data_IF_147224237333
#
_entry.id   IF_147224237333
#
_cell.length_a   1.000
_cell.length_b   1.000
_cell.length_c   1.000
_cell.angle_alpha   90.00
_cell.angle_beta   90.00
_cell.angle_gamma   90.00
#
_symmetry.space_group_name_H-M   'P 1'
#
loop_
_entity.id
_entity.type
_entity.pdbx_description
1 polymer ?
#
# COMPACT_ATOMS: atom_id res chain seq x y z
N UNK A 1 23.94 34.73 24.57
CA UNK A 1 24.02 33.54 25.40
C UNK A 1 22.59 32.33 24.30
N UNK A 2 22.26 32.59 23.25
CA UNK A 2 22.16 31.79 22.18
C UNK A 2 22.79 30.34 21.22
N UNK A 3 23.96 30.42 21.61
CA UNK A 3 24.83 29.00 21.38
C UNK A 3 24.39 27.86 21.79
N UNK A 4 23.57 27.88 23.51
CA UNK A 4 23.15 26.62 23.82
C UNK A 4 22.23 26.11 23.37
N UNK A 5 21.48 27.21 22.33
CA UNK A 5 20.07 26.57 22.03
C UNK A 5 20.16 25.79 20.65
N UNK A 6 20.85 26.70 19.78
CA UNK A 6 21.54 25.96 18.59
C UNK A 6 22.31 24.13 18.76
N UNK A 7 23.17 24.09 19.42
CA UNK A 7 23.52 23.25 19.38
C UNK A 7 22.43 22.16 20.09
N UNK A 8 21.40 22.14 20.94
CA UNK A 8 20.84 21.57 21.34
C UNK A 8 19.48 21.21 20.21
N UNK A 9 19.27 21.99 19.65
CA UNK A 9 17.98 21.83 18.26
C UNK A 9 19.07 20.80 17.38
N UNK A 10 19.76 20.96 17.09
CA UNK A 10 20.83 20.30 15.70
C UNK A 10 21.57 19.07 16.83
N UNK A 11 21.46 18.80 17.84
CA UNK A 11 21.94 17.31 18.57
C UNK A 11 20.44 16.65 18.65
N UNK A 12 19.32 17.17 18.91
CA UNK A 12 17.90 16.79 19.03
C UNK A 12 17.50 15.99 17.78
N UNK A 13 17.63 16.82 16.91
CA UNK A 13 17.36 16.05 15.64
C UNK A 13 18.28 15.47 14.69
N UNK A 14 19.41 15.14 15.03
CA UNK A 14 20.35 13.93 15.33
C UNK A 14 19.94 12.74 15.85
N UNK A 15 19.72 13.22 16.71
CA UNK A 15 19.30 11.92 18.14
C UNK A 15 18.28 11.44 17.62
N UNK A 16 16.87 12.60 17.15
CA UNK A 16 15.71 11.68 16.61
C UNK A 16 16.20 10.68 14.94
N UNK A 17 17.03 11.67 14.24
CA UNK A 17 17.38 10.86 13.38
C UNK A 17 18.34 9.15 13.20
N UNK A 18 18.99 9.17 13.69
CA UNK A 18 19.72 8.73 14.28
C UNK A 18 18.96 7.47 15.25
N UNK A 19 17.78 7.71 16.04
CA UNK A 19 16.90 6.61 16.39
C UNK A 19 15.83 6.11 15.26
N UNK A 20 15.46 6.72 14.48
CA UNK A 20 14.89 6.68 13.46
C UNK A 20 15.49 5.27 12.83
N UNK A 21 16.28 5.94 12.39
CA UNK A 21 17.52 5.14 10.90
C UNK A 21 17.11 3.55 11.53
N UNK A 22 17.08 3.19 13.01
CA UNK A 22 17.52 2.13 14.03
C UNK A 22 16.18 1.54 14.15
N UNK A 23 15.49 1.94 13.34
CA UNK A 23 13.84 1.62 13.20
C UNK A 23 13.20 1.92 11.42
N UNK A 24 14.66 2.02 10.83
CA UNK A 24 13.95 1.92 9.28
C UNK A 24 13.11 2.81 9.00
N UNK A 25 13.25 4.35 9.54
CA UNK A 25 12.27 5.24 8.74
C UNK A 25 12.98 6.42 8.50
N UNK A 26 12.77 6.43 7.22
CA UNK A 26 13.86 7.33 6.38
C UNK A 26 13.05 8.98 7.40
N UNK A 27 13.77 10.01 7.32
CA UNK A 27 13.15 11.31 7.42
C UNK A 27 14.06 12.28 7.19
N UNK A 28 13.36 13.21 6.45
CA UNK A 28 13.47 14.86 5.38
C UNK A 28 13.55 15.65 6.63
N UNK A 29 14.74 16.48 6.53
CA UNK A 29 14.49 17.50 7.90
C UNK A 29 15.13 18.61 7.22
N UNK A 30 14.15 19.80 7.61
CA UNK A 30 14.68 21.51 6.77
C UNK A 30 15.40 22.36 8.10
N UNK A 31 15.76 23.21 7.91
CA UNK A 31 16.42 24.22 8.85
C UNK A 31 15.96 25.34 8.28
N UNK A 32 16.19 26.47 9.11
CA UNK A 32 15.86 27.98 9.04
C UNK A 32 16.36 28.61 10.21
N UNK A 33 17.06 29.84 9.96
CA UNK A 33 17.66 30.84 10.75
C UNK A 33 16.98 32.02 10.80
N UNK A 34 16.93 32.63 11.54
CA UNK A 34 16.99 34.44 11.93
C UNK A 34 16.96 34.82 13.25
N UNK A 35 17.40 36.15 13.44
CA UNK A 35 17.99 36.86 13.93
C UNK A 35 16.58 37.15 14.90
N UNK A 36 15.29 37.29 14.39
CA UNK A 36 14.64 37.34 15.05
C UNK A 36 13.07 35.97 15.32
N UNK A 37 12.89 35.93 16.06
CA UNK A 37 11.94 34.84 16.30
C UNK A 37 10.55 35.32 15.55
N UNK A 38 10.31 34.47 14.46
CA UNK A 38 9.03 34.52 13.82
C UNK A 38 8.73 33.04 13.79
N UNK A 39 8.62 32.77 15.21
CA UNK A 39 8.07 30.96 14.75
C UNK A 39 7.11 30.44 13.48
N UNK A 40 5.95 31.36 13.01
CA UNK A 40 5.18 30.95 12.23
C UNK A 40 6.20 31.16 10.83
N UNK A 41 7.30 32.07 10.59
CA UNK A 41 7.69 32.24 9.37
C UNK A 41 9.14 30.72 8.88
N UNK A 42 9.54 30.67 10.54
CA UNK A 42 10.51 29.53 10.76
C UNK A 42 9.79 28.48 10.14
N UNK A 43 8.63 28.09 11.05
CA UNK A 43 7.83 26.66 10.39
C UNK A 43 7.36 27.00 9.07
N UNK A 44 7.48 27.81 8.45
CA UNK A 44 6.53 28.14 6.72
C UNK A 44 8.15 27.43 6.04
N UNK A 45 9.21 27.92 6.38
CA UNK A 45 10.91 27.94 5.94
C UNK A 45 10.91 26.83 6.11
N UNK A 46 11.39 25.98 7.21
CA UNK A 46 11.61 24.29 7.63
C UNK A 46 10.52 23.51 6.87
N UNK A 47 9.17 23.90 6.92
CA UNK A 47 8.35 23.03 6.25
C UNK A 47 8.48 22.89 4.28
N UNK A 48 9.20 23.92 3.72
CA UNK A 48 9.57 24.57 2.37
C UNK A 48 10.59 23.54 2.20
N UNK A 49 11.64 23.81 3.15
CA UNK A 49 12.94 22.72 3.06
C UNK A 49 12.66 21.30 2.58
N UNK A 50 11.55 20.63 3.75
CA UNK A 50 11.15 19.74 3.89
C UNK A 50 10.49 19.34 2.67
N UNK A 51 9.71 19.59 1.61
CA UNK A 51 9.18 19.87 0.71
C UNK A 51 10.03 19.68 -0.54
N UNK A 52 10.95 20.44 -0.77
CA UNK A 52 11.86 20.46 -2.00
C UNK A 52 12.65 18.89 -1.39
N UNK A 53 13.10 18.87 -0.16
CA UNK A 53 14.46 17.98 0.22
C UNK A 53 13.25 16.07 -0.49
N UNK A 54 12.04 16.16 -0.22
CA UNK A 54 11.52 15.10 0.15
C UNK A 54 10.84 15.22 -2.02
N UNK A 55 11.01 16.21 -2.18
CA UNK A 55 10.62 16.15 -3.63
C UNK A 55 11.53 15.35 -4.64
N UNK A 56 12.81 16.01 -4.18
CA UNK A 56 13.57 15.60 -5.01
C UNK A 56 14.16 14.30 -5.09
N UNK A 57 14.20 14.24 -3.30
CA UNK A 57 14.16 12.14 -3.17
C UNK A 57 13.43 11.42 -4.26
N UNK A 58 11.72 12.33 -4.28
CA UNK A 58 10.83 11.51 -5.00
C UNK A 58 11.31 11.22 -6.41
N UNK A 59 11.97 12.27 -6.54
CA UNK A 59 12.23 12.79 -8.43
C UNK A 59 13.32 11.21 -8.70
N UNK A 60 14.40 11.22 -7.65
CA UNK A 60 15.30 10.24 -7.97
C UNK A 60 15.27 8.86 -7.73
N UNK A 61 13.93 8.58 -6.71
CA UNK A 61 13.24 7.72 -6.51
C UNK A 61 12.69 6.90 -7.79
N UNK A 62 11.61 7.81 -8.37
CA UNK A 62 11.16 7.66 -9.38
C UNK A 62 12.01 7.16 -10.89
N UNK A 63 13.13 7.81 -11.06
CA UNK A 63 14.19 7.18 -11.95
C UNK A 63 15.13 5.68 -11.71
N UNK A 64 15.35 5.49 -10.66
CA UNK A 64 15.64 4.34 -10.29
C UNK A 64 14.91 3.31 -10.45
N UNK A 65 13.36 3.51 -10.02
CA UNK A 65 12.75 2.23 -10.11
C UNK A 65 12.03 2.09 -11.58
N UNK A 66 12.10 3.42 -12.63
CA UNK A 66 12.08 3.02 -14.05
C UNK A 66 13.65 2.21 -14.50
N UNK A 67 14.42 3.05 -13.89
CA UNK A 67 15.50 1.91 -14.33
C UNK A 67 15.44 0.44 -14.04
N UNK A 68 15.79 0.34 -12.88
CA UNK A 68 15.18 -1.24 -11.78
C UNK A 68 14.59 -2.05 -12.15
N UNK A 69 13.62 -1.67 -11.71
CA UNK A 69 12.00 -2.61 -11.59
C UNK A 69 11.82 -2.46 -13.09
N UNK A 70 11.43 -1.74 -13.92
CA UNK A 70 11.08 -2.03 -15.26
C UNK A 70 12.17 -3.09 -15.59
N UNK A 71 13.06 -3.21 -16.04
CA UNK A 71 13.73 -4.00 -16.99
C UNK A 71 13.73 -5.37 -16.39
N UNK A 72 13.76 -5.71 -14.95
CA UNK A 72 13.65 -7.15 -14.88
C UNK A 72 12.72 -7.51 -13.20
N UNK A 73 11.13 -7.30 -13.42
CA UNK A 73 10.53 -7.52 -12.32
C UNK A 73 10.49 -9.05 -11.42
N UNK A 74 10.91 -9.87 -12.63
CA UNK A 74 10.93 -11.16 -12.51
C UNK A 74 12.56 -11.36 -11.49
N UNK A 75 13.41 -11.11 -12.26
CA UNK A 75 15.07 -10.74 -11.32
C UNK A 75 14.81 -10.09 -10.22
N UNK A 76 13.95 -9.17 -10.14
CA UNK A 76 14.12 -8.37 -8.23
C UNK A 76 13.58 -8.93 -7.35
N UNK A 77 11.97 -9.69 -7.94
CA UNK A 77 11.50 -10.74 -7.24
C UNK A 77 12.06 -12.17 -6.62
N UNK A 78 12.85 -12.65 -7.60
CA UNK A 78 14.16 -13.98 -7.25
C UNK A 78 15.14 -13.29 -6.59
N UNK A 79 15.50 -11.89 -6.25
CA UNK A 79 16.73 -11.38 -5.88
C UNK A 79 16.19 -11.54 -3.99
N UNK A 80 14.74 -11.07 -3.97
CA UNK A 80 14.20 -10.77 -2.75
C UNK A 80 13.89 -9.41 -2.67
N UNK A 81 14.24 -8.36 -3.37
CA UNK A 81 14.08 -7.16 -3.54
C UNK A 81 12.51 -6.73 -2.98
N UNK A 82 12.10 -7.24 -2.73
CA UNK A 82 10.17 -7.23 -2.92
C UNK A 82 9.59 -7.52 -1.89
N UNK A 83 8.89 -7.22 -0.87
CA UNK A 83 8.64 -7.75 0.16
C UNK A 83 7.35 -7.22 0.91
N UNK A 84 6.50 -7.98 1.91
CA UNK A 84 5.11 -7.57 1.85
C UNK A 84 5.14 -7.40 3.37
N UNK A 85 5.06 -6.15 3.71
CA UNK A 85 4.26 -5.88 4.64
C UNK A 85 2.43 -5.40 5.10
N UNK A 86 2.42 -5.79 6.33
CA UNK A 86 1.22 -5.75 6.59
C UNK A 86 0.42 -4.32 7.62
N UNK A 87 -0.25 -4.19 7.08
CA UNK A 87 -0.86 -2.51 7.69
C UNK A 87 -2.33 -3.63 8.69
N UNK A 88 -2.49 -3.45 10.26
CA UNK A 88 -3.61 -3.58 10.35
C UNK A 88 -5.06 -3.02 10.50
N UNK A 89 -5.67 -4.13 10.13
CA UNK A 89 -7.41 -3.29 10.11
C UNK A 89 -7.99 -3.83 11.67
N UNK A 90 -8.65 -2.80 12.27
CA UNK A 90 -8.50 -2.90 13.84
C UNK A 90 -10.41 -2.36 13.54
N UNK A 91 -11.29 -3.28 14.57
CA UNK A 91 -12.43 -2.95 15.13
C UNK A 91 -12.21 -1.69 15.59
N UNK A 92 -13.48 -0.46 15.17
CA UNK A 92 -13.28 0.88 15.67
C UNK A 92 -14.11 0.42 17.23
N UNK A 93 -14.66 -0.22 17.67
CA UNK A 93 -15.49 0.00 18.73
C UNK A 93 -14.54 -0.78 19.96
N UNK A 94 -13.58 -2.06 19.09
CA UNK A 94 -13.42 -2.90 20.46
C UNK A 94 -11.54 -2.66 20.62
N UNK A 95 -11.33 -2.08 19.26
CA UNK A 95 -9.70 -1.89 19.47
C UNK A 95 -8.41 -3.01 19.02
N UNK A 96 -9.58 -3.88 18.50
CA UNK A 96 -9.05 -5.68 18.12
C UNK A 96 -8.72 -5.88 16.99
N UNK A 97 -7.78 -6.14 16.42
CA UNK A 97 -7.09 -5.98 14.83
C UNK A 97 -8.42 -7.61 14.48
N UNK A 98 -8.80 -7.31 13.12
CA UNK A 98 -9.52 -8.03 12.79
C UNK A 98 -9.76 -8.71 11.28
N UNK A 99 -8.17 -8.15 10.90
CA UNK A 99 -7.79 -8.33 9.72
C UNK A 99 -6.08 -7.31 8.97
N UNK A 100 -5.82 -7.89 8.29
CA UNK A 100 -4.85 -7.10 7.74
C UNK A 100 -4.56 -6.60 6.53
N UNK A 101 -4.26 -5.62 5.73
CA UNK A 101 -3.56 -5.33 4.48
C UNK A 101 -2.22 -5.51 3.82
N UNK A 102 -2.25 -6.67 2.95
CA UNK A 102 -0.68 -7.10 2.64
C UNK A 102 -0.57 -5.66 1.17
N UNK A 103 0.44 -5.14 2.00
CA UNK A 103 1.23 -4.03 0.99
C UNK A 103 2.35 -3.92 0.97
N UNK A 104 3.14 -4.30 -0.50
CA UNK A 104 4.22 -4.27 -1.34
C UNK A 104 4.87 -2.93 -0.87
N UNK A 105 6.45 -3.55 -0.62
CA UNK A 105 7.54 -2.75 -0.58
C UNK A 105 8.50 -3.38 -1.05
N UNK A 106 9.35 -1.57 -1.95
CA UNK A 106 10.50 -2.61 -2.38
C UNK A 106 11.92 -2.00 -1.82
N UNK A 107 12.88 -2.73 -1.35
CA UNK A 107 14.20 -2.39 -0.75
C UNK A 107 15.15 -1.75 -2.10
N UNK A 108 15.55 -0.42 -2.09
CA UNK A 108 17.04 0.04 -2.60
C UNK A 108 18.00 0.16 -1.54
N UNK A 109 18.99 -0.44 -2.17
CA UNK A 109 19.95 -0.39 -0.70
C UNK A 109 20.68 1.54 -0.48
N UNK A 110 20.29 2.54 -1.49
CA UNK A 110 20.56 3.23 -1.40
C UNK A 110 19.53 3.80 -0.44
N UNK A 111 18.11 3.95 -0.84
CA UNK A 111 17.24 4.52 0.13
C UNK A 111 16.53 3.91 0.89
N UNK A 112 16.43 2.28 0.92
CA UNK A 112 15.92 1.75 2.01
C UNK A 112 14.50 1.30 1.59
N UNK A 113 13.64 1.38 2.58
CA UNK A 113 12.22 0.42 2.11
C UNK A 113 11.62 1.66 0.90
N UNK A 114 10.82 1.54 0.23
CA UNK A 114 10.10 2.59 -0.97
C UNK A 114 8.83 1.86 -0.98
N UNK A 115 8.25 2.81 -0.95
CA UNK A 115 6.53 2.35 -1.33
C UNK A 115 5.65 2.50 -2.14
N UNK A 116 5.11 1.91 -2.40
CA UNK A 116 4.22 1.26 -4.04
C UNK A 116 3.93 2.74 -5.19
N UNK A 117 3.64 3.68 -4.09
CA UNK A 117 3.63 4.59 -5.16
C UNK A 117 4.34 5.53 -6.21
N UNK A 118 5.95 4.98 -6.05
CA UNK A 118 6.93 5.13 -6.78
C UNK A 118 7.04 3.86 -7.72
N UNK A 119 6.04 2.76 -7.95
CA UNK A 119 6.83 1.94 -8.83
C UNK A 119 5.62 1.24 -9.00
N UNK A 120 4.30 1.31 -8.94
CA UNK A 120 3.23 0.68 -9.13
C UNK A 120 2.73 0.96 -10.35
N UNK A 121 2.64 2.42 -10.57
CA UNK A 121 2.13 2.96 -11.95
C UNK A 121 3.16 2.64 -13.56
N UNK A 122 4.65 2.41 -13.11
CA UNK A 122 5.79 2.07 -13.46
C UNK A 122 5.25 0.71 -14.27
N UNK A 123 4.76 -0.35 -13.40
CA UNK A 123 4.57 -1.64 -13.55
C UNK A 123 3.49 -1.59 -14.92
N UNK A 124 2.02 -0.96 -14.04
CA UNK A 124 0.46 -0.87 -14.39
C UNK A 124 0.97 -0.18 -16.23
N UNK A 125 1.64 1.19 -16.42
CA UNK A 125 2.05 1.60 -17.49
C UNK A 125 2.20 0.28 -18.86
N UNK A 126 3.46 -0.75 -17.85
CA UNK A 126 4.27 -1.88 -18.86
C UNK A 126 3.31 -2.73 -18.99
N UNK A 127 1.99 -3.08 -18.12
CA UNK A 127 1.02 -4.58 -17.81
C UNK A 127 2.13 -5.71 -17.39
N UNK A 128 2.66 -5.28 -15.55
CA UNK A 128 3.54 -6.70 -15.50
C UNK A 128 2.86 -6.14 -14.07
N UNK A 129 2.04 -5.51 -13.50
CA UNK A 129 1.61 -5.22 -12.15
C UNK A 129 1.20 -6.52 -12.21
N UNK A 130 0.65 -7.91 -12.36
CA UNK A 130 0.03 -8.90 -12.55
C UNK A 130 1.41 -9.85 -11.71
N UNK A 131 2.33 -9.57 -12.27
CA UNK A 131 3.62 -10.43 -11.27
C UNK A 131 4.04 -9.79 -9.98
N UNK A 132 3.70 -8.65 -9.55
CA UNK A 132 3.87 -7.96 -7.95
C UNK A 132 2.43 -8.80 -7.34
N UNK A 133 1.32 -8.78 -8.11
CA UNK A 133 -0.01 -9.11 -7.71
C UNK A 133 0.16 -11.13 -6.95
N UNK A 134 0.59 -11.37 -7.83
CA UNK A 134 0.53 -12.64 -7.64
C UNK A 134 1.71 -13.11 -6.50
N UNK A 135 2.75 -12.07 -6.77
CA UNK A 135 3.82 -12.47 -5.90
C UNK A 135 3.26 -12.52 -4.19
N UNK A 136 2.40 -11.06 -4.16
CA UNK A 136 2.23 -10.84 -2.89
C UNK A 136 1.27 -11.67 -2.13
N UNK A 137 -0.12 -12.49 -3.31
CA UNK A 137 -0.94 -13.18 -3.32
C UNK A 137 0.03 -14.57 -2.34
N UNK A 138 1.02 -15.05 -3.39
CA UNK A 138 1.68 -15.95 -3.14
C UNK A 138 2.48 -16.10 -1.93
N UNK A 139 2.99 -15.11 -0.87
CA UNK A 139 3.08 -14.55 0.14
C UNK A 139 2.49 -14.55 1.20
N UNK A 140 1.70 -14.08 1.01
CA UNK A 140 0.24 -13.81 2.36
C UNK A 140 -0.27 -15.35 1.88
N UNK A 141 0.02 -15.75 1.22
CA UNK A 141 -0.86 -17.39 1.58
C UNK A 141 0.38 -18.26 2.17
N UNK A 142 1.43 -18.19 1.73
CA UNK A 142 2.66 -18.78 2.61
C UNK A 142 2.54 -18.40 4.25
N UNK A 143 2.20 -17.16 4.09
CA UNK A 143 2.28 -16.40 5.70
C UNK A 143 1.06 -17.00 6.42
N UNK A 144 0.23 -16.95 6.01
CA UNK A 144 -1.41 -17.68 6.54
C UNK A 144 -0.91 -19.37 6.77
N UNK A 145 -0.51 -20.03 6.10
CA UNK A 145 -0.31 -21.18 6.32
C UNK A 145 0.49 -22.00 7.26
N UNK A 146 1.87 -20.64 7.36
CA UNK A 146 2.86 -21.25 8.46
C UNK A 146 2.02 -20.68 9.93
N UNK A 147 1.17 -19.85 9.96
CA UNK A 147 -0.05 -19.30 11.44
C UNK A 147 -0.55 -20.58 11.59
N UNK A 148 -1.44 -20.81 10.35
CA UNK A 148 -2.48 -21.43 10.87
C UNK A 148 -1.76 -23.53 11.38
N UNK A 149 -0.46 -23.19 11.03
CA UNK A 149 0.13 -24.79 11.62
C UNK A 149 1.23 -24.18 12.75
N UNK A 150 1.06 -23.07 13.08
CA UNK A 150 1.95 -22.48 14.15
C UNK A 150 0.98 -22.58 15.50
N UNK A 151 -0.38 -22.62 15.64
CA UNK A 151 -1.55 -22.44 16.54
C UNK A 151 -1.43 -20.84 16.73
N UNK A 152 -1.21 -19.80 15.84
CA UNK A 152 -1.06 -18.74 15.66
C UNK A 152 -2.51 -17.88 15.58
N UNK A 153 -2.89 -17.57 16.48
CA UNK A 153 -4.05 -16.40 15.81
C UNK A 153 -3.89 -15.83 15.00
N UNK A 154 -4.76 -15.95 13.55
CA UNK A 154 -4.90 -15.81 12.18
C UNK A 154 -6.28 -14.79 12.04
N UNK A 155 -6.17 -14.24 10.89
CA UNK A 155 -6.94 -12.89 10.76
C UNK A 155 -6.90 -12.92 9.36
N UNK A 156 -8.34 -12.62 8.22
CA UNK A 156 -8.47 -12.32 7.36
C UNK A 156 -6.90 -11.56 6.80
N UNK A 157 -6.58 -12.04 5.25
CA UNK A 157 -5.65 -10.58 5.14
C UNK A 157 -6.12 -10.65 3.46
N UNK A 158 -6.08 -8.70 3.18
CA UNK A 158 -6.28 -8.27 1.80
C UNK A 158 -5.32 -8.30 0.90
N UNK A 159 -5.15 -8.63 -0.23
CA UNK A 159 -4.43 -8.70 -1.38
C UNK A 159 -4.68 -7.88 -2.47
N UNK A 160 -3.98 -6.28 -2.85
CA UNK A 160 -4.57 -5.82 -3.67
C UNK A 160 -4.36 -6.54 -5.08
N UNK A 161 -5.27 -6.48 -6.63
CA UNK A 161 -5.37 -6.89 -7.91
C UNK A 161 -5.72 -5.50 -8.43
N UNK A 162 -4.84 -5.68 -9.22
CA UNK A 162 -4.68 -4.04 -10.41
C UNK A 162 -5.61 -4.10 -11.20
N UNK A 163 -6.41 -3.56 -12.14
CA UNK A 163 -6.95 -3.74 -13.27
C UNK A 163 -6.40 -4.66 -14.45
N UNK A 164 -4.72 -4.22 -14.66
CA UNK A 164 -4.10 -5.17 -15.14
C UNK A 164 -3.61 -6.23 -14.64
N UNK A 165 -4.00 -6.88 -13.74
CA UNK A 165 -3.85 -8.41 -13.02
C UNK A 165 -5.56 -9.14 -13.73
N UNK A 166 -6.99 -8.04 -13.67
CA UNK A 166 -7.50 -8.88 -13.77
C UNK A 166 -7.50 -8.99 -15.19
N UNK A 167 -7.26 -8.46 -16.21
CA UNK A 167 -7.36 -8.82 -17.29
C UNK A 167 -6.22 -9.60 -18.09
N UNK A 168 -4.93 -10.47 -17.27
CA UNK A 168 -4.36 -11.60 -17.12
C UNK A 168 -4.97 -12.32 -17.84
N UNK A 169 -4.30 -13.18 -18.71
CA UNK A 169 -5.74 -14.63 -19.27
C UNK A 169 -4.81 -15.44 -18.29
N UNK A 170 -4.14 -15.66 -17.86
CA UNK A 170 -3.44 -17.07 -16.89
C UNK A 170 -3.80 -16.36 -15.57
N UNK A 171 -4.37 -15.79 -15.35
CA UNK A 171 -4.74 -15.20 -14.12
C UNK A 171 -5.64 -16.17 -13.31
N UNK A 172 -6.65 -16.90 -13.64
CA UNK A 172 -7.37 -17.90 -12.55
C UNK A 172 -6.53 -19.14 -12.44
N UNK A 173 -5.71 -19.75 -13.29
CA UNK A 173 -4.77 -20.85 -13.63
C UNK A 173 -3.47 -20.80 -12.60
N UNK A 174 -3.22 -19.43 -12.70
CA UNK A 174 -2.01 -18.99 -11.43
C UNK A 174 -2.08 -18.70 -9.73
N UNK A 175 -3.90 -18.37 -9.93
CA UNK A 175 -3.88 -18.33 -8.41
C UNK A 175 -4.61 -20.11 -8.33
N UNK A 176 -5.31 -20.04 -8.97
CA UNK A 176 -5.65 -21.58 -8.44
C UNK A 176 -4.36 -22.70 -8.07
N UNK A 177 -3.78 -22.35 -8.90
CA UNK A 177 -2.38 -23.31 -8.30
C UNK A 177 -1.81 -22.31 -7.28
N UNK A 178 -1.49 -21.03 -6.80
CA UNK A 178 -0.72 -20.60 -5.24
C UNK A 178 -2.27 -21.13 -4.55
N UNK A 179 -2.96 -21.30 -4.42
CA UNK A 179 -4.06 -21.73 -3.67
C UNK A 179 -4.18 -23.29 -2.96
N UNK A 180 -3.76 -24.24 -3.94
CA UNK A 180 -3.42 -25.18 -4.37
C UNK A 180 -1.96 -25.99 -3.63
N UNK A 181 -1.00 -24.87 -3.20
CA UNK A 181 0.14 -25.13 -3.03
C UNK A 181 -0.25 -25.10 -1.35
N UNK A 182 -1.25 -24.45 -0.81
CA UNK A 182 -1.45 -23.88 0.84
C UNK A 182 -2.00 -24.27 1.19
N UNK A 183 -3.46 -24.41 0.49
CA UNK A 183 -4.55 -25.66 1.22
C UNK A 183 -5.00 -24.67 2.28
N UNK A 184 -5.34 -23.23 2.41
CA UNK A 184 -6.18 -22.66 3.39
C UNK A 184 -7.72 -22.54 3.44
N UNK A 185 -7.75 -22.14 4.65
CA UNK A 185 -9.30 -22.17 5.42
C UNK A 185 -9.80 -20.94 4.71
N UNK A 186 -11.24 -21.25 3.40
CA UNK A 186 -11.97 -20.36 3.33
C UNK A 186 -11.84 -18.68 4.01
N UNK A 187 -11.58 -17.86 3.30
CA UNK A 187 -11.96 -16.02 3.69
C UNK A 187 -10.70 -15.86 4.30
N UNK A 188 -9.43 -16.55 4.69
CA UNK A 188 -8.52 -16.45 5.61
C UNK A 188 -7.65 -15.14 4.20
N UNK A 189 -7.59 -15.15 2.78
CA UNK A 189 -7.66 -14.41 1.47
C UNK A 189 -8.44 -13.72 1.38
N UNK A 190 -8.33 -12.12 1.29
CA UNK A 190 -9.53 -11.32 0.73
C UNK A 190 -8.37 -10.48 -0.45
N UNK A 191 -9.14 -10.43 -1.77
CA UNK A 191 -9.21 -9.69 -3.06
C UNK A 191 -9.69 -8.58 -2.95
N UNK A 192 -8.83 -7.37 -2.74
CA UNK A 192 -8.98 -5.86 -2.76
C UNK A 192 -8.89 -5.37 -4.24
N UNK A 193 -10.05 -4.59 -4.85
CA UNK A 193 -10.21 -4.34 -6.02
C UNK A 193 -10.62 -2.98 -6.16
N UNK A 194 -9.69 -1.97 -6.80
CA UNK A 194 -10.41 -0.84 -6.84
C UNK A 194 -11.44 -0.37 -8.02
N UNK A 195 -12.17 1.02 -7.17
CA UNK A 195 -13.59 1.40 -8.11
C UNK A 195 -13.48 1.15 -9.63
N UNK A 196 -11.73 1.38 -10.18
CA UNK A 196 -11.19 1.53 -11.47
C UNK A 196 -11.38 0.76 -12.64
N UNK A 197 -11.77 -0.45 -11.84
CA UNK A 197 -12.11 -1.41 -12.76
C UNK A 197 -13.68 -1.68 -13.34
N UNK A 198 -14.37 -0.78 -12.69
CA UNK A 198 -15.95 -0.28 -13.53
C UNK A 198 -15.38 0.06 -15.00
N UNK A 199 -15.13 0.53 -15.89
CA UNK A 199 -14.69 0.56 -17.04
C UNK A 199 -14.24 -0.88 -18.16
N UNK A 200 -14.29 -1.92 -17.13
CA UNK A 200 -14.02 -3.25 -18.10
C UNK A 200 -14.77 -3.39 -18.28
N UNK A 201 -15.38 -4.89 -19.20
CA UNK A 201 -16.46 -5.76 -19.15
C UNK A 201 -16.91 -6.55 -18.02
N UNK A 202 -17.90 -6.24 -17.85
CA UNK A 202 -19.16 -6.50 -16.75
C UNK A 202 -19.18 -8.05 -16.83
N UNK A 203 -18.82 -8.41 -18.07
CA UNK A 203 -18.96 -9.84 -17.53
C UNK A 203 -17.93 -10.43 -17.34
N UNK A 204 -16.98 -10.08 -18.17
CA UNK A 204 -15.47 -10.77 -17.84
C UNK A 204 -15.04 -10.37 -16.75
N UNK A 205 -15.55 -9.49 -15.62
CA UNK A 205 -15.25 -9.13 -14.54
C UNK A 205 -16.06 -9.97 -13.47
N UNK A 206 -17.32 -10.08 -13.64
CA UNK A 206 -18.30 -11.17 -12.93
C UNK A 206 -17.70 -12.68 -12.94
N UNK A 207 -17.09 -13.22 -14.18
CA UNK A 207 -16.80 -13.97 -14.49
C UNK A 207 -15.54 -14.52 -13.26
N UNK A 208 -14.63 -13.63 -13.26
CA UNK A 208 -13.62 -13.37 -12.28
C UNK A 208 -13.48 -13.38 -11.19
N UNK A 209 -14.79 -12.59 -10.46
CA UNK A 209 -14.79 -12.51 -9.27
C UNK A 209 -16.09 -13.87 -9.13
N UNK A 210 -16.83 -14.56 -9.41
CA UNK A 210 -17.49 -15.48 -9.37
C UNK A 210 -16.62 -17.02 -9.10
N UNK A 211 -15.18 -16.79 -9.94
CA UNK A 211 -14.32 -17.98 -10.15
C UNK A 211 -13.39 -17.45 -8.60
N UNK A 212 -13.07 -16.77 -8.61
CA UNK A 212 -12.22 -15.93 -6.94
C UNK A 212 -12.73 -16.37 -5.55
N UNK A 213 -14.38 -16.58 -5.58
CA UNK A 213 -15.06 -16.60 -4.46
C UNK A 213 -15.04 -18.45 -4.58
N UNK A 214 -15.44 -18.85 -6.07
CA UNK A 214 -15.27 -20.36 -5.88
C UNK A 214 -13.71 -21.08 -5.64
N UNK A 215 -12.60 -20.18 -5.47
CA UNK A 215 -11.44 -20.63 -4.61
C UNK A 215 -11.66 -20.52 -3.46
N UNK A 216 -12.66 -20.06 -2.68
CA UNK A 216 -12.38 -19.49 -1.07
C UNK A 216 -11.84 -18.29 -0.72
N UNK A 217 -12.06 -16.93 -1.66
CA UNK A 217 -11.78 -15.74 -1.36
C UNK A 217 -13.14 -14.94 -1.31
N UNK A 218 -12.61 -13.94 -0.41
CA UNK A 218 -13.56 -12.76 -0.21
C UNK A 218 -13.02 -11.60 -0.81
N UNK A 219 -14.23 -10.80 -1.69
CA UNK A 219 -13.70 -9.84 -2.43
C UNK A 219 -14.24 -8.34 -1.88
N UNK A 220 -13.41 -7.58 -1.69
CA UNK A 220 -13.69 -6.23 -1.40
C UNK A 220 -13.74 -5.26 -2.75
N UNK A 221 -14.15 -4.21 -2.47
CA UNK A 221 -14.24 -2.91 -3.12
C UNK A 221 -13.17 -1.91 -2.77
N UNK A 222 -12.04 -1.66 -2.98
CA UNK A 222 -10.82 -0.51 -2.26
C UNK A 222 -11.49 0.67 -3.03
N UNK A 223 -11.18 1.96 -2.36
CA UNK A 223 -11.60 3.68 -3.01
C UNK A 223 -12.92 4.12 -3.32
N UNK A 224 -13.60 3.49 -2.45
CA UNK A 224 -15.30 3.31 -2.51
C UNK A 224 -15.79 4.97 -2.61
N UNK A 225 -15.99 5.43 -3.57
CA UNK A 225 -16.60 7.02 -3.53
C UNK A 225 -15.61 7.69 -4.18
N UNK A 226 -14.49 7.52 -4.76
CA UNK A 226 -13.45 8.10 -5.49
C UNK A 226 -13.97 8.97 -6.78
N UNK A 227 -14.45 8.00 -7.60
CA UNK A 227 -15.53 8.43 -8.63
C UNK A 227 -16.84 8.61 -9.04
N UNK A 228 -17.28 9.09 -9.72
CA UNK A 228 -19.11 9.47 -9.64
C UNK A 228 -19.34 8.32 -9.90
N UNK A 229 -19.68 7.78 -8.58
CA UNK A 229 -21.08 6.95 -8.34
C UNK A 229 -21.00 5.44 -9.05
N UNK A 230 -20.17 4.78 -8.62
CA UNK A 230 -20.34 3.17 -8.73
C UNK A 230 -21.11 1.97 -7.71
N UNK A 231 -22.28 2.47 -7.14
CA UNK A 231 -23.39 2.27 -6.68
C UNK A 231 -23.56 0.62 -7.57
N UNK A 232 -23.83 0.95 -8.59
CA UNK A 232 -24.26 -0.09 -9.66
C UNK A 232 -23.69 -1.53 -9.33
N UNK A 233 -21.67 -0.90 -9.10
CA UNK A 233 -21.13 -2.20 -9.00
C UNK A 233 -21.07 -2.95 -7.48
N UNK A 234 -21.67 -2.47 -6.82
CA UNK A 234 -21.63 -2.64 -5.39
C UNK A 234 -23.00 -3.62 -5.44
N UNK A 235 -24.22 -3.56 -6.32
CA UNK A 235 -25.02 -4.24 -6.36
C UNK A 235 -24.87 -5.47 -7.68
N UNK A 236 -24.07 -4.57 -8.37
CA UNK A 236 -23.71 -6.02 -9.65
C UNK A 236 -22.83 -7.38 -9.31
N UNK A 237 -22.24 -7.04 -8.52
CA UNK A 237 -20.41 -7.70 -8.04
C UNK A 237 -20.88 -7.99 -6.59
N UNK A 238 -20.28 -9.40 -6.34
CA UNK A 238 -20.62 -10.26 -5.09
C UNK A 238 -19.09 -9.61 -4.10
N UNK A 239 -19.35 -8.49 -3.90
CA UNK A 239 -18.20 -8.02 -2.93
C UNK A 239 -19.39 -8.30 -1.44
N UNK A 240 -17.87 -8.41 -0.38
CA UNK A 240 -18.50 -8.64 0.92
C UNK A 240 -18.62 -7.83 1.97
N UNK A 241 -17.30 -6.49 1.21
CA UNK A 241 -16.24 -5.42 1.81
C UNK A 241 -16.53 -4.50 0.97
N UNK A 242 -17.00 -3.02 1.61
CA UNK A 242 -16.26 -1.72 1.03
C UNK A 242 -15.67 -1.13 2.04
N UNK A 243 -14.37 -0.65 1.01
CA UNK A 243 -13.40 0.45 1.84
C UNK A 243 -13.97 1.59 1.58
N UNK A 244 -14.20 2.91 2.48
CA UNK A 244 -14.48 4.41 2.18
C UNK A 244 -12.94 4.73 1.96
N UNK A 245 -13.21 5.48 0.87
CA UNK A 245 -12.35 5.91 0.85
C UNK A 245 -11.42 7.43 1.74
N UNK A 246 -10.29 7.84 1.97
CA UNK A 246 -10.12 8.96 2.78
C UNK A 246 -10.61 9.93 2.54
N UNK A 247 -11.18 10.60 1.43
CA UNK A 247 -11.33 11.60 1.09
C UNK A 247 -13.00 11.99 1.56
N UNK A 248 -13.98 10.65 1.21
CA UNK A 248 -15.08 10.92 1.56
C UNK A 248 -15.25 11.46 2.89
N UNK A 249 -14.20 10.90 3.96
CA UNK A 249 -14.58 10.81 5.68
C UNK A 249 -14.01 12.34 6.16
N UNK A 250 -12.62 12.42 4.90
CA UNK A 250 -11.96 14.11 5.52
C UNK A 250 -13.70 14.87 5.21
N UNK A 251 -14.30 14.94 3.92
CA UNK A 251 -14.92 15.95 4.03
C UNK A 251 -16.43 15.60 4.54
N UNK A 252 -16.29 14.57 5.59
CA UNK A 252 -17.81 14.26 6.58
C UNK A 252 -17.26 15.56 7.72
N UNK A 253 -16.20 15.67 8.05
CA UNK A 253 -15.94 16.72 9.40
C UNK A 253 -15.88 18.11 8.72
N UNK A 254 -15.70 18.40 7.63
CA UNK A 254 -15.04 19.91 7.24
C UNK A 254 -16.39 20.22 6.61
N UNK A 255 -17.87 19.60 6.04
CA UNK A 255 -18.86 20.36 5.08
C UNK A 255 -20.06 19.53 5.99
N UNK A 256 -20.86 20.32 5.97
CA UNK A 256 -22.35 19.90 7.20
C UNK A 256 -22.95 19.23 5.77
N UNK A 257 -23.32 19.47 4.66
CA UNK A 257 -23.92 19.24 3.50
C UNK A 257 -23.41 17.57 3.18
N UNK A 258 -22.52 17.09 4.09
CA UNK A 258 -21.91 15.67 3.92
C UNK A 258 -22.14 14.86 4.65
N UNK A 259 -22.57 15.38 5.99
CA UNK A 259 -23.43 14.74 6.88
C UNK A 259 -25.38 13.99 6.37
#
# INVERSE_FOLDING_TARGET
>A
RLVGSEMCIRDSVRIVRESLDDLDVSVSTGFSWTDKPDIARQLSEVRLMYDIEKDAKLKSLDSIMRNKVFKDVVSEIEKGSFMVYYQPKVDSRTGITVGAEALIRFFDEAHGVVGPIHFIEILEENRCSHLIDLFVLDEVCKAQKLRCISDRRVVPVSVNFSKNTLEYADLLDQVKEIMNRYDLPEGLVQIEITESVGDMDIVLINNIAQSLISMGFRLSMDDFGTKYSNLEMLFKFPFSIAKIDRSLVKNLESNEKSR
#
